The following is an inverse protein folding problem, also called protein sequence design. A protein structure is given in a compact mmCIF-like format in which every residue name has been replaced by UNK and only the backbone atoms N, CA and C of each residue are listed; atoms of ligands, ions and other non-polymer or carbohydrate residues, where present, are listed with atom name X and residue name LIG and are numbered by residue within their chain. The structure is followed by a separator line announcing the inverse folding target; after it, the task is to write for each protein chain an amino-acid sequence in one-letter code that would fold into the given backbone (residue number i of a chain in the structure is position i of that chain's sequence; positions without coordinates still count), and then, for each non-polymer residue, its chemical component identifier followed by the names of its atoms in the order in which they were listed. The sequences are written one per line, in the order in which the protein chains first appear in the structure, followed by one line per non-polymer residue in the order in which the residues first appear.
data_IF_143637780217
#
_entry.id   IF_143637780217
#
_cell.length_a   1.000
_cell.length_b   1.000
_cell.length_c   1.000
_cell.angle_alpha   90.00
_cell.angle_beta   90.00
_cell.angle_gamma   90.00
#
_symmetry.space_group_name_H-M   'P 1'
#
loop_
_entity.id
_entity.type
_entity.pdbx_description
1 polymer ?
#
# COMPACT_ATOMS: atom_id res chain seq x y z
N UNK A 1 0.90 8.38 29.49
CA UNK A 1 0.35 8.86 27.77
C UNK A 1 1.20 8.48 26.92
N UNK A 2 0.16 7.87 26.04
CA UNK A 2 1.48 7.11 25.11
C UNK A 2 1.89 8.12 24.00
N UNK A 3 3.02 8.06 23.53
CA UNK A 3 3.71 9.20 22.76
C UNK A 3 2.99 9.35 21.90
N UNK A 4 2.12 10.03 21.41
CA UNK A 4 1.34 10.14 19.82
C UNK A 4 2.45 11.02 18.82
N UNK A 5 3.45 10.41 19.01
CA UNK A 5 4.58 9.91 17.32
C UNK A 5 3.70 10.29 16.20
N UNK A 6 3.98 11.17 15.83
CA UNK A 6 3.43 11.64 14.57
C UNK A 6 3.72 10.12 13.05
N UNK A 7 2.99 9.47 12.85
CA UNK A 7 3.30 8.71 11.96
C UNK A 7 3.19 9.32 10.76
N UNK A 8 4.38 9.03 9.93
CA UNK A 8 4.53 9.92 8.51
C UNK A 8 3.32 8.86 7.27
N UNK A 9 3.11 8.09 7.56
CA UNK A 9 2.03 7.02 6.68
C UNK A 9 0.96 6.82 7.31
N UNK A 10 0.13 6.91 7.49
CA UNK A 10 -1.30 6.41 7.78
C UNK A 10 -2.37 5.84 6.88
N UNK A 11 -2.85 4.50 7.64
CA UNK A 11 -3.47 3.42 6.95
C UNK A 11 -5.08 3.15 7.70
N UNK A 12 -5.67 3.17 7.20
CA UNK A 12 -7.59 2.95 7.24
C UNK A 12 -7.72 1.92 6.69
N UNK A 13 -8.25 0.95 7.51
CA UNK A 13 -9.68 -0.18 6.86
C UNK A 13 -10.73 0.52 6.93
N UNK A 14 -11.60 0.68 5.63
CA UNK A 14 -12.42 1.06 5.63
C UNK A 14 -13.52 1.40 4.36
N UNK A 15 -14.71 2.08 3.82
CA UNK A 15 -15.16 1.93 2.50
C UNK A 15 -14.65 3.53 2.05
N UNK A 16 -14.12 2.92 0.30
CA UNK A 16 -13.72 4.07 0.03
C UNK A 16 -14.24 5.62 -0.34
N UNK A 17 -15.69 4.96 0.06
CA UNK A 17 -16.58 6.12 0.26
C UNK A 17 -17.34 6.89 1.20
N UNK A 18 -16.89 7.97 1.34
CA UNK A 18 -16.30 8.82 2.61
C UNK A 18 -17.75 9.45 2.97
N UNK A 19 -17.83 10.30 2.22
CA UNK A 19 -19.25 11.22 2.18
C UNK A 19 -20.45 10.73 2.31
N UNK A 20 -21.13 11.16 3.26
CA UNK A 20 -22.56 10.67 3.23
C UNK A 20 -23.50 11.54 2.53
N UNK A 21 -24.83 11.60 2.04
CA UNK A 21 -25.45 12.14 1.37
C UNK A 21 -26.40 13.38 2.07
N UNK A 22 -26.32 13.03 3.24
CA UNK A 22 -27.43 14.14 4.37
C UNK A 22 -26.24 15.12 4.56
N UNK A 23 -24.82 14.65 4.79
CA UNK A 23 -23.70 15.52 4.84
C UNK A 23 -23.46 16.49 4.18
N UNK A 24 -22.50 16.56 2.73
CA UNK A 24 -22.63 17.42 1.73
C UNK A 24 -22.70 16.51 0.54
N UNK A 25 -24.25 17.00 -0.17
CA UNK A 25 -24.71 16.05 -1.42
C UNK A 25 -23.65 16.50 -2.70
N UNK A 26 -23.32 17.77 -3.04
CA UNK A 26 -22.32 17.70 -4.18
C UNK A 26 -20.95 17.17 -4.05
N UNK A 27 -20.89 16.90 -2.95
CA UNK A 27 -19.49 16.27 -2.58
C UNK A 27 -19.48 14.66 -3.02
N UNK A 28 -21.11 13.79 -1.88
CA UNK A 28 -20.80 12.70 -2.63
C UNK A 28 -21.52 12.43 -3.90
N UNK A 29 -22.25 12.96 -4.62
CA UNK A 29 -22.44 12.94 -5.97
C UNK A 29 -21.12 12.69 -6.92
N UNK A 30 -20.32 13.79 -6.26
CA UNK A 30 -19.19 13.61 -7.55
C UNK A 30 -17.87 12.23 -6.82
N UNK A 31 -17.76 11.61 -5.49
CA UNK A 31 -17.54 10.97 -5.16
C UNK A 31 -18.11 9.47 -5.44
N UNK A 32 -19.17 9.41 -5.63
CA UNK A 32 -19.62 8.49 -6.19
C UNK A 32 -19.54 7.84 -7.31
N UNK A 33 -19.56 9.31 -8.03
CA UNK A 33 -19.11 9.57 -9.99
C UNK A 33 -18.06 8.61 -10.13
N UNK A 34 -16.78 8.96 -9.47
CA UNK A 34 -15.33 9.24 -9.55
C UNK A 34 -15.41 7.29 -9.20
N UNK A 35 -16.26 6.70 -8.16
CA UNK A 35 -15.96 5.51 -7.34
C UNK A 35 -16.63 4.81 -8.66
N UNK A 36 -17.44 4.55 -9.41
CA UNK A 36 -17.77 4.19 -10.41
C UNK A 36 -17.14 4.06 -11.70
N UNK A 37 -16.08 5.23 -11.83
CA UNK A 37 -15.50 5.17 -13.02
C UNK A 37 -14.12 4.51 -12.60
N UNK A 38 -14.04 4.21 -11.13
CA UNK A 38 -12.51 3.76 -11.20
C UNK A 38 -13.27 2.22 -10.94
N UNK A 39 -13.84 1.72 -11.02
CA UNK A 39 -14.52 0.52 -10.29
C UNK A 39 -14.35 -0.22 -12.13
N UNK A 40 -15.26 0.54 -13.04
CA UNK A 40 -15.58 0.33 -14.07
C UNK A 40 -13.84 -0.17 -14.69
N UNK A 41 -12.87 0.70 -14.16
CA UNK A 41 -11.66 0.35 -14.73
C UNK A 41 -10.76 -0.53 -14.46
N UNK A 42 -11.22 -1.03 -12.65
CA UNK A 42 -10.72 -2.20 -12.39
C UNK A 42 -11.26 -3.41 -12.84
N UNK A 43 -12.77 -3.54 -13.31
CA UNK A 43 -13.32 -4.25 -14.10
C UNK A 43 -12.68 -4.95 -15.28
N UNK A 44 -12.43 -3.68 -16.32
CA UNK A 44 -11.67 -3.75 -17.62
C UNK A 44 -10.53 -4.85 -17.33
N UNK A 45 -9.53 -4.47 -16.31
CA UNK A 45 -8.64 -5.09 -15.93
C UNK A 45 -8.97 -6.60 -15.04
N UNK A 46 -10.02 -6.61 -15.00
CA UNK A 46 -10.44 -8.31 -14.42
C UNK A 46 -10.79 -8.13 -12.77
N UNK A 47 -10.58 -6.91 -12.01
CA UNK A 47 -11.10 -6.98 -10.98
C UNK A 47 -12.18 -6.86 -10.45
N UNK A 48 -12.95 -7.18 -10.06
CA UNK A 48 -14.89 -7.38 -9.99
C UNK A 48 -14.45 -7.21 -8.09
N UNK A 49 -14.92 -6.02 -7.83
CA UNK A 49 -14.69 -5.00 -6.34
C UNK A 49 -16.46 -3.87 -6.53
N UNK A 50 -16.80 -3.77 -5.40
CA UNK A 50 -18.15 -3.32 -4.73
C UNK A 50 -17.30 -1.83 -4.19
N UNK A 51 -17.02 -0.93 -4.80
CA UNK A 51 -16.02 0.28 -3.95
C UNK A 51 -17.23 1.23 -3.62
N UNK A 52 -18.72 1.03 -3.89
CA UNK A 52 -19.98 2.06 -3.24
C UNK A 52 -20.36 1.20 -1.78
N UNK A 53 -20.28 -0.19 -1.67
CA UNK A 53 -20.67 -0.50 -0.43
C UNK A 53 -20.05 0.07 1.04
N UNK A 54 -20.98 -0.14 1.74
CA UNK A 54 -20.59 0.45 2.91
C UNK A 54 -20.16 2.24 3.52
N UNK A 55 -20.76 2.42 2.52
CA UNK A 55 -20.52 4.07 2.69
C UNK A 55 -20.34 4.86 4.05
N UNK A 56 -18.78 5.32 4.55
CA UNK A 56 -18.73 6.01 5.62
C UNK A 56 -18.47 4.85 6.54
N UNK A 57 -18.04 3.87 6.35
CA UNK A 57 -17.67 2.80 7.38
C UNK A 57 -16.33 2.14 7.53
N UNK A 58 -15.46 2.86 8.62
CA UNK A 58 -14.29 2.78 9.58
C UNK A 58 -14.12 2.25 10.47
N UNK A 59 -13.01 0.64 10.63
CA UNK A 59 -13.11 -0.25 11.41
C UNK A 59 -11.55 -0.41 12.05
N UNK A 60 -10.97 0.42 11.18
CA UNK A 60 -9.65 0.09 11.98
C UNK A 60 -8.31 1.66 11.26
N UNK A 61 -7.39 1.58 12.60
CA UNK A 61 -6.74 2.39 11.57
C UNK A 61 -5.28 2.24 12.60
N UNK A 62 -4.07 2.70 11.82
CA UNK A 62 -2.68 2.68 12.26
C UNK A 62 -1.97 3.17 11.42
N UNK A 63 -0.61 3.36 11.28
CA UNK A 63 0.25 3.86 11.08
C UNK A 63 1.34 3.59 11.04
N UNK A 64 2.21 3.61 10.36
CA UNK A 64 3.62 3.62 9.63
C UNK A 64 4.72 5.05 10.47
N UNK A 65 5.78 4.60 11.63
CA UNK A 65 6.52 5.79 12.19
C UNK A 65 7.01 6.53 11.64
N UNK A 66 7.83 6.02 10.06
CA UNK A 66 8.35 6.18 9.32
C UNK A 66 8.39 5.94 7.70
N UNK A 67 8.30 6.83 6.59
CA UNK A 67 8.23 6.49 5.26
C UNK A 67 9.80 5.44 5.47
N UNK A 68 10.88 6.00 5.67
CA UNK A 68 12.28 4.85 5.51
C UNK A 68 12.25 3.79 6.27
N UNK A 69 11.17 3.10 6.97
CA UNK A 69 10.75 1.85 7.40
C UNK A 69 10.47 0.86 6.45
N UNK A 70 9.38 1.72 5.47
CA UNK A 70 8.87 1.07 4.54
C UNK A 70 9.50 1.15 3.50
N UNK A 71 10.45 2.04 2.97
CA UNK A 71 11.08 1.62 1.74
C UNK A 71 12.35 0.49 2.18
N UNK A 72 12.86 0.53 3.74
CA UNK A 72 13.69 -0.74 4.02
C UNK A 72 13.49 -2.10 4.23
N UNK A 73 12.04 -1.96 4.52
CA UNK A 73 11.19 -3.43 4.70
C UNK A 73 11.44 -3.70 2.83
N UNK A 74 11.06 -2.87 2.10
CA UNK A 74 10.62 -3.54 0.30
C UNK A 74 12.28 -3.69 0.39
N UNK A 75 13.29 -2.69 0.25
CA UNK A 75 14.56 -3.43 -0.19
C UNK A 75 14.95 -4.89 0.70
N UNK A 76 14.42 -4.54 1.87
CA UNK A 76 14.93 -6.35 2.71
C UNK A 76 14.37 -7.16 2.06
N UNK A 77 13.18 -6.90 1.69
CA UNK A 77 12.55 -7.89 0.42
C UNK A 77 13.07 -8.37 -0.34
N UNK A 78 13.73 -7.67 -1.31
CA UNK A 78 14.47 -7.87 -2.68
C UNK A 78 15.09 -8.45 -2.40
N UNK A 79 16.41 -7.98 -1.32
CA UNK A 79 17.45 -8.87 -0.91
C UNK A 79 17.15 -10.15 -0.59
N UNK A 80 16.10 -10.89 0.29
CA UNK A 80 16.03 -11.67 0.63
C UNK A 80 15.25 -12.99 -0.30
N UNK A 81 14.40 -12.50 -1.49
CA UNK A 81 14.44 -13.16 -2.34
C UNK A 81 15.60 -13.47 -3.43
N UNK A 82 16.42 -12.44 -3.27
CA UNK A 82 17.64 -12.76 -4.22
C UNK A 82 18.63 -13.66 -3.31
N UNK A 83 18.51 -13.64 -2.12
CA UNK A 83 19.45 -14.66 -1.41
C UNK A 83 20.88 -13.54 -1.44
N UNK A 84 20.76 -12.45 -0.79
CA UNK A 84 21.73 -11.05 -0.94
C UNK A 84 22.03 -10.80 0.83
N UNK A 85 23.15 -10.82 1.29
CA UNK A 85 23.11 -10.32 2.86
C UNK A 85 22.56 -9.25 3.33
N UNK A 86 22.01 -9.32 4.18
CA UNK A 86 20.78 -8.16 4.82
C UNK A 86 21.48 -7.41 5.77
N UNK A 87 22.35 -7.82 6.28
CA UNK A 87 22.96 -7.11 7.61
C UNK A 87 23.35 -5.75 7.69
N UNK A 88 24.28 -5.63 6.09
CA UNK A 88 24.29 -3.96 5.96
C UNK A 88 23.52 -3.12 6.26
N UNK A 89 21.84 -3.72 5.59
CA UNK A 89 20.66 -2.69 5.30
C UNK A 89 20.22 -2.43 7.21
N UNK A 90 20.33 -3.64 8.04
CA UNK A 90 19.80 -3.57 9.11
C UNK A 90 20.62 -2.90 10.23
N UNK A 91 21.94 -1.75 9.57
CA UNK A 91 22.40 -1.27 10.63
C UNK A 91 22.25 -0.43 11.10
N UNK A 92 22.18 0.22 12.17
CA UNK A 92 21.33 1.67 12.89
C UNK A 92 21.96 2.61 12.31
N UNK A 93 23.39 2.96 11.63
CA UNK A 93 23.35 4.20 10.62
C UNK A 93 23.33 3.94 9.13
N UNK A 94 22.24 3.26 9.12
CA UNK A 94 22.03 2.59 7.46
C UNK A 94 20.86 3.89 7.25
N UNK A 95 21.26 4.46 5.62
CA UNK A 95 20.69 5.30 5.28
C UNK A 95 20.25 4.95 3.77
N UNK A 96 19.53 5.22 3.26
CA UNK A 96 18.54 5.07 2.28
C UNK A 96 19.43 5.92 1.21
N UNK A 97 20.11 5.95 0.36
CA UNK A 97 21.02 6.40 -0.99
C UNK A 97 19.75 7.15 -1.79
N UNK A 98 20.01 8.63 -1.97
CA UNK A 98 19.11 9.33 -3.24
C UNK A 98 18.85 8.76 -4.73
N UNK A 99 19.50 7.61 -4.96
CA UNK A 99 19.28 7.07 -6.03
C UNK A 99 18.52 5.50 -5.65
N UNK A 100 17.42 5.14 -6.37
CA UNK A 100 17.34 3.44 -5.98
C UNK A 100 18.27 2.62 -6.11
N UNK A 101 18.22 1.59 -5.41
CA UNK A 101 18.49 0.24 -5.33
C UNK A 101 18.63 -0.22 -6.70
N UNK A 102 19.38 -0.62 -7.12
CA UNK A 102 19.81 -0.98 -8.73
C UNK A 102 18.74 -2.46 -8.90
N UNK A 103 18.31 -3.39 -8.30
CA UNK A 103 17.80 -4.51 -7.87
C UNK A 103 16.09 -3.92 -7.80
N UNK A 104 15.43 -2.94 -6.61
CA UNK A 104 14.68 -2.63 -6.68
C UNK A 104 13.66 -1.69 -7.90
N UNK A 105 14.61 -1.17 -8.13
CA UNK A 105 14.82 -0.02 -10.16
C UNK A 105 14.28 -1.38 -10.69
N UNK A 106 15.33 -2.18 -11.22
CA UNK A 106 15.08 -3.03 -11.88
C UNK A 106 13.52 -3.89 -11.75
N UNK A 107 13.01 -4.33 -10.70
CA UNK A 107 11.82 -4.33 -10.62
C UNK A 107 10.89 -3.51 -10.69
N UNK A 108 10.51 -2.02 -10.50
CA UNK A 108 9.88 -0.58 -11.04
C UNK A 108 9.81 -0.96 -12.36
N UNK A 109 11.07 -1.32 -13.20
CA UNK A 109 11.26 -0.84 -14.48
C UNK A 109 10.32 -2.37 -15.20
N UNK A 110 10.05 -3.35 -14.45
CA UNK A 110 9.60 -4.36 -15.12
C UNK A 110 10.47 -5.47 -15.37
N UNK A 111 11.69 -5.17 -14.97
CA UNK A 111 13.26 -5.60 -16.13
C UNK A 111 13.03 -7.05 -14.98
N UNK A 112 12.62 -6.83 -13.78
CA UNK A 112 13.29 -8.11 -13.36
C UNK A 112 11.89 -8.58 -12.08
N UNK A 113 11.04 -9.99 -12.10
CA UNK A 113 10.13 -10.41 -11.37
C UNK A 113 10.34 -9.92 -9.99
N UNK A 114 9.80 -10.34 -9.42
CA UNK A 114 9.16 -10.33 -7.74
C UNK A 114 8.14 -11.16 -7.21
N UNK A 115 8.72 -11.69 -5.84
CA UNK A 115 7.15 -12.72 -5.23
C UNK A 115 6.80 -12.02 -4.37
N UNK A 116 6.81 -10.50 -4.51
CA UNK A 116 6.33 -9.49 -3.68
C UNK A 116 5.50 -7.98 -3.85
N UNK A 117 5.06 -8.34 -5.25
CA UNK A 117 4.85 -7.07 -6.19
C UNK A 117 3.46 -5.71 -5.64
N UNK A 118 2.91 -6.66 -5.05
CA UNK A 118 1.74 -5.71 -4.19
C UNK A 118 2.53 -4.99 -2.68
N UNK A 119 3.56 -5.50 -2.32
CA UNK A 119 4.58 -4.62 -1.24
C UNK A 119 5.32 -3.06 -1.89
N UNK A 120 5.69 -4.06 -3.24
CA UNK A 120 7.50 -3.21 -3.88
C UNK A 120 6.45 -2.69 -5.04
N UNK A 121 5.98 -2.87 -5.49
CA UNK A 121 5.30 -2.12 -7.10
C UNK A 121 4.44 -1.17 -6.57
N UNK A 122 3.53 -1.45 -5.25
CA UNK A 122 2.37 -0.27 -5.35
C UNK A 122 2.90 1.03 -4.60
N UNK A 123 2.27 2.53 -4.76
CA UNK A 123 2.72 3.77 -4.73
C UNK A 123 3.14 3.93 -3.42
N UNK A 124 2.72 3.51 -2.36
CA UNK A 124 3.00 3.24 -0.89
C UNK A 124 2.80 4.82 -0.03
N UNK A 125 2.65 5.80 -0.86
CA UNK A 125 2.31 6.89 0.15
C UNK A 125 1.13 7.43 -0.42
N UNK A 126 0.65 6.90 -1.08
CA UNK A 126 -1.12 6.55 -1.16
C UNK A 126 -1.74 5.61 -1.72
N UNK A 127 -3.22 5.44 -2.37
CA UNK A 127 -3.60 4.53 -3.27
C UNK A 127 -4.14 3.82 -2.35
N UNK A 128 -4.72 2.60 -2.91
CA UNK A 128 -5.76 1.81 -2.07
C UNK A 128 -5.14 0.02 -2.06
N UNK A 129 -5.46 -0.69 -1.38
CA UNK A 129 -5.43 -2.25 -1.25
C UNK A 129 -7.02 -2.81 -1.17
N UNK A 130 -7.46 -3.40 -2.01
CA UNK A 130 -8.17 -3.81 -2.22
C UNK A 130 -8.41 -5.42 -2.07
N UNK A 131 -9.55 -5.61 -1.08
CA UNK A 131 -9.73 -7.07 -0.66
C UNK A 131 -10.34 -7.75 -2.13
N UNK A 132 -9.56 -7.87 -3.33
CA UNK A 132 -9.42 -9.04 -4.08
C UNK A 132 -8.54 -9.45 -4.63
N UNK A 133 -8.26 -10.28 -5.18
CA UNK A 133 -7.45 -11.06 -5.55
C UNK A 133 -6.71 -11.25 -7.01
N UNK A 134 -6.01 -10.49 -6.85
CA UNK A 134 -5.19 -10.20 -8.42
C UNK A 134 -3.72 -10.03 -8.53
N UNK A 135 -2.83 -10.25 -9.97
CA UNK A 135 -1.47 -11.38 -9.15
C UNK A 135 -0.45 -9.41 -9.31
N UNK A 136 -0.63 -8.21 -9.91
CA UNK A 136 0.12 -6.95 -10.17
C UNK A 136 -0.69 -5.91 -9.51
N UNK A 137 0.21 -4.94 -8.43
CA UNK A 137 -0.66 -3.67 -8.58
C UNK A 137 -0.83 -3.02 -10.38
N UNK A 138 -2.56 -2.00 -10.25
CA UNK A 138 -2.45 -1.81 -11.42
C UNK A 138 -2.70 -0.10 -10.89
N UNK A 139 -2.38 0.23 -11.92
CA UNK A 139 -2.00 1.79 -11.52
C UNK A 139 -3.32 2.72 -13.02
N UNK A 140 -3.84 3.72 -12.33
CA UNK A 140 -5.25 4.57 -12.88
C UNK A 140 -4.66 5.52 -13.05
N UNK A 141 -4.45 6.55 -14.34
CA UNK A 141 -4.13 7.43 -14.71
C UNK A 141 -5.25 8.52 -14.15
N UNK A 142 -5.55 9.27 -13.52
CA UNK A 142 -6.74 10.40 -13.16
C UNK A 142 -6.50 11.51 -13.86
N UNK A 143 -7.28 12.18 -15.49
CA UNK A 143 -7.81 12.79 -16.01
C UNK A 143 -7.77 14.07 -14.77
N UNK A 144 -6.73 14.94 -15.25
CA UNK A 144 -6.26 16.09 -14.78
C UNK A 144 -7.87 17.06 -14.51
N UNK A 145 -8.30 17.27 -13.71
CA UNK A 145 -9.56 18.45 -13.53
C UNK A 145 -8.89 19.67 -14.71
N UNK A 146 -10.46 19.81 -15.27
CA UNK A 146 -9.75 21.40 -16.30
C UNK A 146 -9.80 22.43 -15.67
N UNK A 147 -8.65 22.90 -15.23
CA UNK A 147 -7.70 24.38 -14.84
C UNK A 147 -6.16 23.79 -13.76
N UNK A 148 -6.08 22.73 -13.45
CA UNK A 148 -5.18 22.15 -12.72
C UNK A 148 -3.90 21.92 -13.86
N UNK A 149 -2.57 22.80 -13.43
CA UNK A 149 -1.55 22.16 -13.83
C UNK A 149 -0.86 21.13 -12.69
N UNK A 150 -1.50 20.42 -12.64
CA UNK A 150 -0.86 19.87 -11.47
C UNK A 150 0.47 18.48 -12.07
N UNK A 151 1.42 18.48 -12.08
CA UNK A 151 2.11 17.30 -12.69
C UNK A 151 1.65 16.00 -12.89
N UNK A 152 2.17 15.35 -13.77
CA UNK A 152 1.28 14.34 -14.12
C UNK A 152 1.46 13.18 -12.88
N UNK A 153 2.86 13.24 -12.46
CA UNK A 153 2.65 12.09 -11.64
C UNK A 153 2.10 12.32 -10.36
N UNK A 154 1.20 13.67 -10.05
CA UNK A 154 0.50 13.45 -8.85
C UNK A 154 -1.12 13.33 -9.36
N UNK A 155 -1.46 12.91 -10.62
CA UNK A 155 -2.76 11.91 -11.24
C UNK A 155 -2.52 10.44 -11.36
N UNK A 156 -1.96 10.13 -10.57
CA UNK A 156 -1.77 8.38 -10.66
C UNK A 156 -1.72 7.71 -9.69
N UNK A 157 -3.11 7.19 -9.65
CA UNK A 157 -3.57 6.36 -8.42
C UNK A 157 -3.24 4.80 -8.31
N UNK A 158 -2.58 4.29 -7.70
CA UNK A 158 -2.22 2.59 -7.85
C UNK A 158 -3.16 2.06 -6.58
N UNK A 159 -3.71 0.59 -7.14
CA UNK A 159 -4.57 -0.01 -6.73
C UNK A 159 -4.08 -1.76 -6.19
N UNK A 160 -3.77 -1.58 -5.01
CA UNK A 160 -2.82 -3.08 -4.92
C UNK A 160 -4.13 -4.69 -4.40
N UNK A 161 -3.75 -5.27 -4.00
CA UNK A 161 -4.49 -6.86 -3.53
C UNK A 161 -4.27 -6.83 -1.72
N UNK A 162 -5.38 -6.41 -1.25
CA UNK A 162 -4.49 -6.78 0.74
C UNK A 162 -4.67 -8.56 0.39
N UNK A 163 -5.60 -8.75 -0.39
CA UNK A 163 -5.08 -10.59 -0.33
C UNK A 163 -3.99 -11.23 -0.63
N UNK A 164 -2.92 -10.65 -1.75
CA UNK A 164 -1.79 -10.95 -2.12
C UNK A 164 -0.95 -10.30 -1.31
N UNK A 165 -1.11 -8.96 -1.08
CA UNK A 165 -0.13 -8.07 0.30
C UNK A 165 -0.09 -8.88 1.42
N UNK A 166 -1.47 -9.70 1.82
CA UNK A 166 -1.56 -10.30 3.00
C UNK A 166 -0.36 -12.00 3.08
N UNK A 167 -0.67 -12.76 1.99
CA UNK A 167 0.19 -13.44 1.64
C UNK A 167 1.81 -13.28 0.99
N UNK A 168 2.28 -12.51 0.86
CA UNK A 168 3.45 -11.82 0.65
C UNK A 168 3.76 -11.44 1.99
N UNK A 169 3.19 -10.87 2.59
CA UNK A 169 3.69 -10.47 4.18
C UNK A 169 3.76 -11.37 5.14
N UNK A 170 3.13 -13.04 5.50
CA UNK A 170 3.45 -13.70 5.78
C UNK A 170 4.52 -14.82 5.35
N UNK A 171 4.66 -14.50 4.11
CA UNK A 171 6.03 -15.16 3.15
C UNK A 171 7.16 -14.28 4.09
N UNK A 172 6.97 -12.89 3.91
CA UNK A 172 8.58 -12.02 4.26
C UNK A 172 8.48 -12.24 5.60
N UNK A 173 7.28 -12.47 6.66
CA UNK A 173 8.01 -12.79 7.78
C UNK A 173 8.20 -14.13 8.61
N UNK A 174 8.37 -14.88 7.33
CA UNK A 174 9.29 -16.11 7.79
C UNK A 174 10.74 -15.96 7.00
N UNK A 175 10.77 -15.12 6.25
CA UNK A 175 12.12 -15.00 5.70
C UNK A 175 12.96 -14.14 6.31
N UNK A 176 12.38 -13.05 7.51
CA UNK A 176 13.06 -12.26 8.08
C UNK A 176 13.19 -13.17 9.47
N UNK A 177 12.39 -14.15 9.78
CA UNK A 177 12.99 -15.05 10.87
C UNK A 177 13.69 -15.59 10.61
N UNK A 178 14.01 -16.47 9.21
CA UNK A 178 15.51 -17.38 9.26
C UNK A 178 16.66 -16.36 8.97
N UNK A 179 16.32 -15.15 8.78
CA UNK A 179 17.29 -14.11 8.85
C UNK A 179 17.84 -13.86 10.16
N UNK A 180 17.42 -13.86 11.03
CA UNK A 180 17.31 -13.72 12.40
C UNK A 180 17.29 -12.31 12.66
N UNK A 181 16.58 -11.66 11.86
CA UNK A 181 15.90 -10.21 12.52
C UNK A 181 14.91 -10.42 13.43
N UNK A 182 15.92 -9.06 14.35
CA UNK A 182 14.63 -9.16 15.63
C UNK A 182 13.21 -8.32 15.96
N UNK A 183 12.43 -9.21 16.70
CA UNK A 183 11.43 -8.49 16.60
C UNK A 183 11.13 -7.21 16.84
N UNK A 184 12.21 -6.19 17.67
CA UNK A 184 11.61 -4.91 17.87
C UNK A 184 12.41 -4.24 16.94
N UNK A 185 12.79 -4.51 15.62
CA UNK A 185 13.51 -3.95 14.44
C UNK A 185 12.61 -2.91 13.46
N UNK A 186 12.67 -1.45 13.38
CA UNK A 186 11.98 -0.80 13.07
C UNK A 186 10.49 -1.35 11.75
N UNK A 187 11.89 -2.29 10.75
CA UNK A 187 10.53 -3.10 9.55
C UNK A 187 10.14 -4.01 9.95
N UNK A 188 10.63 -4.61 10.92
CA UNK A 188 8.76 -5.78 11.87
C UNK A 188 7.22 -5.08 12.06
N UNK A 189 8.21 -3.62 12.85
CA UNK A 189 6.97 -3.57 13.46
C UNK A 189 6.01 -2.59 11.90
N UNK A 190 6.30 -1.77 10.91
CA UNK A 190 6.12 -1.48 9.82
C UNK A 190 5.69 -2.74 8.99
N UNK A 191 6.15 -4.37 9.21
CA UNK A 191 5.47 -5.65 8.19
C UNK A 191 4.16 -6.00 9.33
N UNK A 192 4.45 -5.99 10.72
CA UNK A 192 3.22 -5.81 11.21
C UNK A 192 1.84 -4.83 11.38
N UNK A 193 2.31 -3.63 10.98
CA UNK A 193 0.98 -2.65 10.96
C UNK A 193 0.49 -2.86 9.69
N UNK A 194 1.11 -3.03 8.64
CA UNK A 194 0.63 -3.79 6.77
C UNK A 194 0.13 -5.15 6.78
N UNK A 195 0.28 -6.05 7.75
CA UNK A 195 -0.19 -7.48 8.02
C UNK A 195 -1.18 -7.42 8.74
N UNK A 196 -2.12 -6.12 9.94
CA UNK A 196 -2.65 -6.21 10.52
C UNK A 196 -3.89 -5.23 9.42
N UNK A 197 -4.01 -4.58 8.84
CA UNK A 197 -4.16 -3.66 7.99
C UNK A 197 -5.20 -5.23 6.92
N UNK A 198 -4.43 -5.47 6.46
CA UNK A 198 -4.17 -6.47 5.15
C UNK A 198 -5.16 -7.90 5.79
N UNK A 199 -5.00 -8.56 7.33
CA UNK A 199 -5.65 -8.97 8.20
C UNK A 199 -7.32 -8.68 8.34
N UNK A 200 -7.70 -7.34 8.43
CA UNK A 200 -8.24 -6.90 8.76
C UNK A 200 -9.52 -6.13 7.40
N UNK A 201 -8.63 -6.30 6.18
CA UNK A 201 -9.18 -5.51 5.12
C UNK A 201 -9.87 -6.97 4.55
N UNK A 202 -8.87 -8.09 4.60
CA UNK A 202 -9.67 -9.67 3.47
C UNK A 202 -11.09 -9.71 5.23
N UNK A 203 -11.17 -9.77 6.09
CA UNK A 203 -11.57 -10.48 6.76
C UNK A 203 -13.01 -9.48 6.95
N UNK A 204 -13.17 -8.51 6.51
CA UNK A 204 -14.16 -7.60 6.47
C UNK A 204 -14.89 -7.13 5.23
N UNK A 205 -13.68 -7.90 4.01
CA UNK A 205 -14.02 -7.18 2.43
C UNK A 205 -14.01 -5.61 2.33
N UNK A 206 -13.03 -4.89 2.79
CA UNK A 206 -13.35 -3.79 2.64
C UNK A 206 -11.72 -3.00 2.01
N UNK A 207 -11.07 -2.18 1.66
CA UNK A 207 -9.95 -1.76 0.87
C UNK A 207 -9.71 -0.76 2.19
N UNK A 208 -7.86 -1.51 1.75
CA UNK A 208 -7.18 -0.33 2.64
C UNK A 208 -6.72 1.04 2.37
N UNK A 209 -6.79 2.08 2.86
CA UNK A 209 -6.60 3.36 2.60
C UNK A 209 -5.08 3.97 2.69
N UNK A 210 -4.27 4.36 1.99
CA UNK A 210 -3.09 5.26 2.54
C UNK A 210 -2.99 6.42 1.86
N UNK A 211 -2.32 6.87 3.11
CA UNK A 211 -2.19 8.98 3.12
C UNK A 211 -1.09 8.95 3.88
#
# INVERSE_FOLDING_TARGET
MPDNGMTELDLLVGSMFTTLPDEDRERYEAEREWLIDVQNLLKDEGVEVDLLANPGVEIWEGGIERYHDLFLLRLVAVYLENGRDIKPLLAPDFELDEEPDPLLAAIWEDEQPTRFPHLIKHQGEGGYYLPADFPEPIWIEEEPEEGEDAPIEESVVSFGSSVALQRELVELEGMLDQAGVKPRHPIRRCLSVLREAADVSVANDLPIIVW
#
